data_IF_674944986588
#
_entry.id   IF_674944986588
#
_cell.length_a   1.000
_cell.length_b   1.000
_cell.length_c   1.000
_cell.angle_alpha   90.00
_cell.angle_beta   90.00
_cell.angle_gamma   90.00
#
_symmetry.space_group_name_H-M   'P 1'
#
loop_
_entity.id
_entity.type
_entity.pdbx_description
1 polymer ?
#
# COMPACT_ATOMS: atom_id res chain seq x y z
N UNK A 1 16.33 4.01 2.02
CA UNK A 1 15.58 4.49 2.46
C UNK A 1 14.39 5.14 2.19
N UNK A 2 13.64 4.72 0.85
CA UNK A 2 12.00 4.31 0.53
C UNK A 2 11.92 3.22 0.65
N UNK A 3 12.55 1.88 0.24
CA UNK A 3 12.08 0.78 0.42
C UNK A 3 11.21 0.50 1.88
N UNK A 4 12.15 0.98 3.10
CA UNK A 4 11.67 1.20 4.55
C UNK A 4 10.75 1.93 5.03
N UNK A 5 9.78 2.85 4.12
CA UNK A 5 8.81 3.96 4.47
C UNK A 5 7.29 2.93 4.10
N UNK A 6 7.27 2.51 2.92
CA UNK A 6 6.28 0.89 2.80
C UNK A 6 6.20 0.21 3.69
N UNK A 7 7.15 -0.61 3.80
CA UNK A 7 7.30 -1.93 5.13
C UNK A 7 6.52 -0.59 6.43
N UNK A 8 7.88 -0.03 6.58
CA UNK A 8 7.05 0.39 7.98
C UNK A 8 5.14 0.85 7.84
N UNK A 9 4.70 1.65 7.08
CA UNK A 9 3.42 1.75 6.94
C UNK A 9 2.78 0.67 6.51
N UNK A 10 2.78 -0.63 5.98
CA UNK A 10 2.25 -1.75 6.24
C UNK A 10 2.55 -2.54 7.66
N UNK A 11 3.09 -2.24 8.29
CA UNK A 11 3.56 -2.66 9.93
C UNK A 11 2.52 -1.76 10.70
N UNK A 12 2.18 -0.46 10.55
CA UNK A 12 1.45 0.25 11.27
C UNK A 12 -0.21 0.48 11.08
N UNK A 13 -0.23 -0.07 9.73
CA UNK A 13 -1.72 -0.32 9.32
C UNK A 13 -2.17 -1.96 9.69
N UNK A 14 -1.21 -2.75 10.14
CA UNK A 14 -1.27 -3.92 10.53
C UNK A 14 -1.64 -4.22 12.24
N UNK A 15 -0.92 -2.95 12.37
CA UNK A 15 -1.37 -2.66 14.22
C UNK A 15 -2.19 -2.27 14.17
N UNK A 16 -2.80 -1.11 13.87
CA UNK A 16 -4.45 -0.24 13.53
C UNK A 16 -5.39 -1.58 13.74
N UNK A 17 -5.08 -2.63 12.57
CA UNK A 17 -5.91 -3.68 12.27
C UNK A 17 -5.57 -4.82 13.00
N UNK A 18 -5.17 -5.12 14.40
CA UNK A 18 -4.93 -6.21 14.98
C UNK A 18 -4.21 -7.42 14.09
N UNK A 19 -3.43 -7.22 13.38
CA UNK A 19 -3.20 -8.45 12.45
C UNK A 19 -1.36 -8.50 12.27
N UNK A 20 -0.75 -8.32 13.82
CA UNK A 20 0.83 -8.34 13.33
C UNK A 20 1.15 -9.98 13.87
N UNK A 21 -0.07 -10.32 15.04
CA UNK A 21 0.03 -11.67 14.71
C UNK A 21 0.54 -13.03 13.28
N UNK A 22 -0.24 -12.25 12.16
CA UNK A 22 -0.68 -12.98 11.00
C UNK A 22 1.12 -12.49 10.29
N UNK A 23 2.12 -11.74 10.75
CA UNK A 23 3.34 -12.06 10.54
C UNK A 23 4.12 -13.07 10.70
N UNK A 24 4.67 -13.58 9.32
CA UNK A 24 5.36 -14.79 9.64
C UNK A 24 6.59 -14.53 10.57
N UNK A 25 7.18 -15.77 11.33
CA UNK A 25 8.51 -15.93 12.38
C UNK A 25 9.40 -15.12 11.50
N UNK A 26 9.65 -15.29 10.21
CA UNK A 26 11.10 -14.63 10.18
C UNK A 26 10.93 -13.58 9.75
N UNK A 27 9.48 -12.84 10.01
CA UNK A 27 9.47 -11.48 9.91
C UNK A 27 9.67 -10.85 11.10
N UNK A 28 9.71 -11.24 12.74
CA UNK A 28 9.59 -10.97 14.13
C UNK A 28 10.48 -9.85 13.99
N UNK A 29 11.54 -10.11 13.14
CA UNK A 29 12.66 -8.55 13.89
C UNK A 29 11.81 -7.48 13.40
N UNK A 30 11.12 -7.75 12.06
CA UNK A 30 10.20 -6.43 11.50
C UNK A 30 9.04 -5.55 12.98
N UNK A 31 8.74 -6.35 13.81
CA UNK A 31 8.16 -5.57 14.90
C UNK A 31 8.99 -4.28 15.40
N UNK A 32 10.38 -4.61 15.28
CA UNK A 32 11.41 -3.10 16.23
C UNK A 32 11.36 -2.24 15.14
N UNK A 33 10.50 -2.18 13.98
CA UNK A 33 10.64 -0.98 13.17
C UNK A 33 9.01 -0.25 13.02
N UNK A 34 8.04 -0.75 14.29
CA UNK A 34 7.10 0.27 14.37
C UNK A 34 7.42 1.01 15.45
N UNK A 35 7.57 2.26 15.37
CA UNK A 35 7.84 3.78 16.37
C UNK A 35 7.25 3.31 17.62
N UNK A 36 7.81 2.87 18.50
CA UNK A 36 7.22 2.70 20.05
C UNK A 36 6.44 4.44 20.25
N UNK A 37 6.51 5.30 19.43
CA UNK A 37 5.92 6.63 19.77
C UNK A 37 5.01 7.04 19.52
N UNK A 38 4.59 6.18 18.45
CA UNK A 38 3.03 6.09 17.73
C UNK A 38 2.08 5.67 18.33
N UNK A 39 0.99 6.41 18.61
CA UNK A 39 0.10 5.95 18.95
C UNK A 39 -1.13 5.29 17.99
N UNK A 40 -1.49 4.10 17.93
CA UNK A 40 -2.26 4.32 16.71
C UNK A 40 -3.70 5.12 16.58
N UNK A 41 -4.53 5.22 16.45
CA UNK A 41 -5.46 5.83 16.61
C UNK A 41 -6.92 4.84 17.31
N UNK A 42 -7.34 5.04 18.10
CA UNK A 42 -8.29 4.51 18.86
C UNK A 42 -9.43 3.54 18.10
N UNK A 43 -9.60 4.41 17.02
CA UNK A 43 -10.71 3.74 16.04
C UNK A 43 -10.55 3.30 14.48
N UNK A 44 -10.79 2.29 14.08
CA UNK A 44 -10.20 2.26 12.99
C UNK A 44 -10.15 2.88 11.69
N UNK A 45 -9.58 3.72 11.39
CA UNK A 45 -9.70 4.91 10.36
C UNK A 45 -10.41 4.12 9.05
N UNK A 46 -11.42 5.01 8.29
CA UNK A 46 -12.51 4.81 7.58
C UNK A 46 -11.53 4.12 6.05
N UNK A 47 -10.25 4.43 5.91
CA UNK A 47 -9.71 3.72 4.94
C UNK A 47 -9.70 2.61 4.90
N UNK A 48 -9.30 1.74 6.02
CA UNK A 48 -8.59 0.85 6.78
C UNK A 48 -10.04 0.02 7.04
N UNK A 49 -11.13 0.74 7.34
CA UNK A 49 -12.52 -0.61 7.75
C UNK A 49 -12.36 -1.22 6.45
N UNK A 50 -13.41 -2.05 6.64
CA UNK A 50 -14.00 -3.26 5.71
C UNK A 50 -14.42 -2.80 4.80
N UNK A 51 -14.58 -3.42 3.51
CA UNK A 51 -15.94 -2.97 2.76
C UNK A 51 -16.74 -4.21 2.71
N UNK A 52 -17.67 -4.13 2.08
CA UNK A 52 -19.21 -4.94 1.84
C UNK A 52 -18.51 -6.15 1.28
N UNK A 53 -17.46 -6.30 0.70
CA UNK A 53 -16.85 -7.26 -0.38
C UNK A 53 -16.10 -7.92 0.48
N UNK A 54 -15.39 -7.48 1.22
CA UNK A 54 -14.31 -8.13 2.16
C UNK A 54 -15.32 -8.68 3.39
N UNK A 55 -16.24 -8.29 3.70
CA UNK A 55 -16.73 -8.54 5.16
C UNK A 55 -17.20 -10.15 4.57
N UNK A 56 -18.02 -10.53 3.42
CA UNK A 56 -18.42 -11.85 2.53
C UNK A 56 -17.80 -12.16 2.06
N UNK A 57 -16.13 -12.15 1.42
CA UNK A 57 -15.48 -13.18 0.72
C UNK A 57 -14.01 -13.17 1.33
N UNK A 58 -13.72 -14.42 1.58
CA UNK A 58 -12.34 -15.33 1.96
C UNK A 58 -11.17 -14.17 1.10
N UNK A 59 -9.96 -13.73 1.97
CA UNK A 59 -9.39 -13.30 0.96
C UNK A 59 -8.06 -12.95 2.20
N UNK A 60 -6.72 -13.08 1.81
CA UNK A 60 -5.20 -12.59 1.90
C UNK A 60 -5.42 -11.51 3.49
N UNK A 61 -5.11 -11.84 4.22
CA UNK A 61 -4.71 -10.51 5.59
C UNK A 61 -4.21 -9.29 5.45
N UNK A 62 -3.41 -9.52 4.14
CA UNK A 62 -2.13 -8.44 3.36
C UNK A 62 -2.89 -7.27 2.50
N UNK A 63 -4.00 -7.96 1.72
CA UNK A 63 -4.88 -7.23 0.73
C UNK A 63 -5.46 -5.95 2.42
N UNK A 64 -5.91 -5.95 3.33
CA UNK A 64 -6.30 -5.45 4.25
C UNK A 64 -5.67 -4.09 4.63
N UNK A 65 -4.50 -4.74 4.84
CA UNK A 65 -3.20 -3.34 4.97
C UNK A 65 -3.29 -2.04 4.43
N UNK A 66 -4.27 -2.10 3.20
CA UNK A 66 -3.78 -1.11 1.96
C UNK A 66 -5.15 -0.13 2.26
N UNK A 67 -4.83 1.12 2.14
CA UNK A 67 -5.88 2.41 2.69
C UNK A 67 -6.71 2.63 1.62
N UNK A 68 -6.64 1.48 0.63
CA UNK A 68 -7.77 1.97 -1.03
C UNK A 68 -8.67 1.18 -0.99
N UNK A 69 -9.95 1.62 0.05
CA UNK A 69 -11.19 0.61 -0.63
C UNK A 69 -11.49 -0.15 -2.02
N UNK A 70 -11.36 0.83 -2.66
CA UNK A 70 -11.38 0.27 -3.99
C UNK A 70 -10.74 -0.67 -4.46
N UNK A 71 -9.38 -0.69 -4.50
CA UNK A 71 -8.37 -1.24 -4.66
C UNK A 71 -8.34 -2.53 -3.67
N UNK A 72 -8.52 -2.99 -2.56
CA UNK A 72 -8.47 -4.12 -1.77
C UNK A 72 -10.01 -4.73 -2.64
N UNK A 73 -11.09 -4.15 -3.05
CA UNK A 73 -12.22 -5.10 -3.52
C UNK A 73 -11.56 -5.57 -5.54
N UNK A 74 -10.96 -4.55 -6.32
CA UNK A 74 -10.58 -5.35 -6.70
C UNK A 74 -9.57 -6.02 -6.89
N UNK A 75 -8.51 -6.27 -5.78
CA UNK A 75 -7.71 -7.76 -5.47
C UNK A 75 -8.30 -8.31 -5.41
N UNK A 76 -9.62 -8.46 -4.46
CA UNK A 76 -10.13 -9.45 -4.57
C UNK A 76 -11.05 -9.89 -5.67
N UNK A 77 -11.75 -9.28 -6.57
CA UNK A 77 -12.72 -9.76 -7.79
C UNK A 77 -11.65 -10.23 -8.78
N UNK A 78 -10.44 -9.60 -8.99
CA UNK A 78 -9.48 -10.34 -9.86
C UNK A 78 -8.72 -11.64 -9.30
N UNK A 79 -8.82 -11.59 -8.19
CA UNK A 79 -8.24 -13.06 -7.82
C UNK A 79 -7.71 -14.16 -8.20
N UNK A 80 -6.63 -14.87 -8.84
CA UNK A 80 -6.17 -15.20 -9.85
C UNK A 80 -6.26 -15.29 -11.24
N UNK A 81 -6.29 -13.92 -10.99
CA UNK A 81 -5.89 -13.31 -12.44
C UNK A 81 -4.72 -12.63 -13.20
N UNK A 82 -3.67 -12.48 -11.72
CA UNK A 82 -2.37 -11.46 -11.22
C UNK A 82 -1.55 -12.12 -9.86
N UNK A 83 -0.42 -12.14 -10.55
CA UNK A 83 0.87 -12.79 -9.02
C UNK A 83 0.56 -11.81 -8.02
N UNK A 84 -0.27 -12.26 -7.24
CA UNK A 84 0.29 -11.84 -5.72
C UNK A 84 1.26 -11.28 -5.44
N UNK A 85 2.70 -12.11 -5.43
CA UNK A 85 3.60 -12.11 -5.16
C UNK A 85 4.59 -11.04 -5.61
N UNK A 86 4.17 -10.96 -6.90
CA UNK A 86 5.14 -9.95 -7.98
C UNK A 86 4.50 -8.84 -7.65
N UNK A 87 2.91 -8.52 -7.25
CA UNK A 87 2.30 -7.31 -6.79
C UNK A 87 3.50 -6.60 -5.66
N UNK A 88 3.21 -7.57 -4.72
CA UNK A 88 3.90 -7.23 -3.03
C UNK A 88 5.11 -6.99 -3.45
N UNK A 89 5.83 -7.34 -4.32
CA UNK A 89 7.04 -7.21 -4.57
C UNK A 89 7.23 -5.66 -5.04
N UNK A 90 6.84 -5.79 -6.47
CA UNK A 90 6.64 -4.34 -7.04
C UNK A 90 6.04 -3.39 -6.29
N UNK A 91 5.35 -3.33 -5.06
CA UNK A 91 4.75 -2.52 -3.86
C UNK A 91 5.93 -2.09 -3.71
N UNK A 92 7.27 -2.79 -3.04
CA UNK A 92 7.62 -2.51 -2.22
C UNK A 92 8.30 -2.93 -0.60
N UNK A 93 7.23 -3.89 -0.76
CA UNK A 93 6.96 -4.55 0.35
C UNK A 93 7.89 -5.83 0.66
N UNK A 94 8.91 -5.82 0.11
CA UNK A 94 10.30 -7.25 -0.35
C UNK A 94 11.21 -6.32 0.39
N UNK A 95 12.17 -6.52 2.07
CA UNK A 95 12.58 -6.47 2.26
C UNK A 95 14.25 -6.25 1.64
N UNK A 96 15.04 -5.49 1.07
CA UNK A 96 16.38 -6.08 -0.18
C UNK A 96 16.22 -6.92 -1.35
N UNK A 97 15.69 -6.47 -1.89
CA UNK A 97 16.55 -6.21 -3.41
C UNK A 97 16.70 -4.88 -4.11
N UNK A 98 17.93 -4.30 -4.47
CA UNK A 98 18.41 -4.13 -5.59
C UNK A 98 18.27 -2.34 -5.63
N UNK A 99 19.35 -1.37 -6.22
CA UNK A 99 18.59 -0.22 -6.73
C UNK A 99 17.75 0.03 -8.22
N UNK A 100 17.11 -1.02 -8.38
CA UNK A 100 16.61 -1.02 -9.57
C UNK A 100 15.57 0.66 -9.34
N UNK A 101 15.79 1.31 -10.57
CA UNK A 101 15.52 2.66 -10.76
C UNK A 101 14.08 3.09 -9.74
N UNK A 102 13.78 4.32 -8.92
CA UNK A 102 12.49 4.39 -8.30
C UNK A 102 11.19 4.87 -9.56
N UNK A 103 11.91 5.13 -10.64
CA UNK A 103 11.15 5.31 -12.47
C UNK A 103 10.14 4.31 -12.26
N UNK A 104 10.73 2.90 -11.91
CA UNK A 104 10.41 1.54 -12.62
C UNK A 104 8.68 0.92 -11.86
N UNK A 105 9.31 1.06 -10.47
CA UNK A 105 8.79 0.37 -9.88
C UNK A 105 8.85 1.18 -8.44
N UNK A 106 7.74 0.64 -7.74
CA UNK A 106 7.38 1.29 -5.80
C UNK A 106 7.01 2.30 -5.91
N UNK A 107 6.47 2.13 -4.33
CA UNK A 107 5.53 3.12 -3.82
C UNK A 107 6.42 4.06 -2.40
N UNK A 108 5.87 5.03 -2.24
CA UNK A 108 6.43 6.00 -1.63
C UNK A 108 5.00 6.63 -0.42
N UNK A 109 5.88 6.47 1.40
CA UNK A 109 4.45 7.34 1.76
C UNK A 109 5.07 8.12 2.65
N UNK A 110 4.59 9.33 2.13
CA UNK A 110 4.72 10.93 3.11
C UNK A 110 4.39 11.20 3.69
N UNK A 111 2.80 10.77 4.35
CA UNK A 111 1.67 10.78 4.84
C UNK A 111 1.59 9.90 6.07
N UNK A 112 0.20 9.58 6.76
CA UNK A 112 -0.50 9.10 7.23
C UNK A 112 -0.58 7.73 6.55
N UNK A 113 -0.28 6.53 7.24
CA UNK A 113 -0.33 5.26 6.05
C UNK A 113 -1.63 4.57 5.90
N UNK A 114 -2.62 5.06 6.83
CA UNK A 114 -3.93 4.69 6.65
C UNK A 114 -4.99 6.18 6.13
N UNK A 115 -3.89 7.09 5.50
CA UNK A 115 -4.57 7.93 4.50
C UNK A 115 -4.52 7.61 3.18
N UNK A 116 -5.49 7.53 1.86
CA UNK A 116 -4.80 7.68 0.59
C UNK A 116 -4.03 8.94 0.04
N UNK A 117 -3.88 9.88 0.96
CA UNK A 117 -3.27 11.37 0.37
C UNK A 117 -1.67 11.07 1.02
N UNK A 118 -1.78 9.83 1.72
CA UNK A 118 -0.34 10.19 2.30
C UNK A 118 1.02 9.05 1.60
N UNK A 119 0.20 8.66 0.23
CA UNK A 119 0.69 7.70 -0.69
C UNK A 119 1.14 8.30 -2.03
N UNK A 120 2.30 7.50 -2.88
CA UNK A 120 2.41 7.97 -3.97
C UNK A 120 2.91 6.33 -4.71
N UNK A 121 2.76 6.35 -5.89
CA UNK A 121 3.24 5.21 -6.89
C UNK A 121 3.85 5.83 -7.85
N UNK A 122 4.57 5.24 -7.94
CA UNK A 122 5.65 5.12 -9.53
C UNK A 122 4.65 4.45 -10.31
N UNK A 123 5.03 6.03 -11.83
CA UNK A 123 4.57 5.45 -13.24
C UNK A 123 4.45 4.29 -13.49
N UNK A 124 5.62 3.19 -13.62
CA UNK A 124 5.54 2.05 -13.82
C UNK A 124 4.62 1.13 -12.97
N UNK A 125 4.42 1.51 -11.74
CA UNK A 125 3.51 0.46 -10.74
C UNK A 125 2.04 0.81 -12.00
N UNK A 126 2.05 2.22 -12.02
CA UNK A 126 0.28 2.10 -12.59
C UNK A 126 0.11 1.95 -13.65
N UNK A 127 1.22 1.88 -14.99
CA UNK A 127 1.28 1.30 -15.74
C UNK A 127 0.98 -0.18 -15.75
N UNK A 128 1.70 -0.79 -15.11
CA UNK A 128 1.86 -2.75 -14.87
C UNK A 128 0.43 -3.14 -14.18
N UNK A 129 0.28 -2.11 -13.26
CA UNK A 129 -1.22 -2.82 -12.09
C UNK A 129 -2.09 -1.62 -12.33
N UNK A 130 -2.48 -0.99 -13.56
CA UNK A 130 -3.63 -0.35 -13.20
C UNK A 130 -4.73 -0.99 -13.21
N UNK A 131 -5.11 -1.47 -13.56
CA UNK A 131 -6.07 -2.58 -14.18
C UNK A 131 -7.02 -2.81 -12.56
N UNK A 132 -5.76 -3.03 -11.77
CA UNK A 132 -6.28 -3.27 -9.89
C UNK A 132 -6.44 -1.99 -9.32
N UNK A 133 -6.41 -0.67 -10.03
CA UNK A 133 -6.02 0.54 -9.29
C UNK A 133 -7.64 0.37 -9.72
N UNK A 134 -8.53 0.62 -11.03
CA UNK A 134 -9.64 0.68 -11.11
C UNK A 134 -10.73 1.36 -10.14
N UNK A 135 -10.73 2.96 -10.31
CA UNK A 135 -11.54 3.71 -9.85
C UNK A 135 -10.64 4.17 -8.77
N UNK A 136 -9.30 4.23 -8.28
CA UNK A 136 -8.85 4.53 -7.10
C UNK A 136 -8.31 6.17 -7.65
N UNK A 137 -9.05 7.19 -8.18
CA UNK A 137 -8.81 8.26 -8.56
C UNK A 137 -7.99 9.08 -7.07
N UNK A 138 -8.55 8.77 -6.13
CA UNK A 138 -7.86 9.54 -5.03
C UNK A 138 -6.22 9.15 -4.80
N UNK A 139 -5.64 8.29 -5.69
CA UNK A 139 -4.25 7.52 -5.12
C UNK A 139 -3.96 8.41 -6.46
N UNK A 140 -4.07 8.51 -7.87
CA UNK A 140 -3.62 9.33 -8.76
C UNK A 140 -3.69 10.84 -8.23
N UNK A 141 -4.78 11.52 -7.68
CA UNK A 141 -4.23 12.49 -7.24
C UNK A 141 -3.65 13.24 -5.83
N UNK A 142 -3.00 11.90 -4.95
CA UNK A 142 -1.95 12.01 -4.21
C UNK A 142 -1.09 12.27 -4.37
N UNK A 143 -0.76 11.06 -5.58
CA UNK A 143 0.44 11.10 -6.68
C UNK A 143 0.89 12.27 -7.15
N UNK A 144 -0.03 12.36 -7.98
CA UNK A 144 0.28 13.96 -8.61
C UNK A 144 1.10 15.05 -7.39
N UNK A 145 -0.04 15.30 -6.54
CA UNK A 145 0.16 16.46 -5.30
C UNK A 145 1.84 16.17 -5.26
N UNK A 146 2.57 15.15 -4.44
CA UNK A 146 3.73 14.43 -4.16
C UNK A 146 4.66 14.77 -5.43
N UNK A 147 4.36 14.60 -6.75
CA UNK A 147 5.25 14.45 -7.74
C UNK A 147 5.73 15.98 -8.10
N UNK A 148 3.90 16.72 -8.02
CA UNK A 148 4.23 18.30 -8.14
C UNK A 148 5.34 19.00 -7.26
N UNK A 149 5.18 18.48 -6.02
CA UNK A 149 5.59 19.23 -4.76
C UNK A 149 6.73 19.09 -5.07
N UNK A 150 7.38 18.45 -5.96
CA UNK A 150 9.10 18.29 -5.96
C UNK A 150 9.49 18.70 -7.23
N UNK A 151 8.47 19.12 -7.94
CA UNK A 151 8.38 19.65 -9.31
C UNK A 151 9.06 18.88 -10.30
N UNK A 152 8.28 17.92 -10.32
CA UNK A 152 7.89 16.57 -11.38
C UNK A 152 6.57 16.38 -11.76
N UNK A 153 6.86 16.25 -13.35
CA UNK A 153 5.39 16.77 -14.32
C UNK A 153 4.31 15.53 -13.52
N UNK A 154 3.07 16.04 -13.39
CA UNK A 154 2.07 15.17 -13.26
C UNK A 154 1.82 13.80 -13.99
N UNK A 155 1.50 12.81 -13.67
CA UNK A 155 1.29 11.10 -14.74
C UNK A 155 -0.40 12.01 -15.49
N UNK A 156 -0.09 11.45 -16.37
CA UNK A 156 -1.12 11.54 -17.47
C UNK A 156 -2.11 10.03 -17.64
N UNK A 157 -2.44 9.93 -16.29
CA UNK A 157 -2.63 8.29 -16.30
C UNK A 157 -3.85 8.39 -15.64
N UNK A 158 -5.38 7.63 -16.00
CA UNK A 158 -6.27 7.47 -15.15
C UNK A 158 -6.45 6.08 -15.00
N UNK A 159 -6.60 5.83 -14.03
CA UNK A 159 -7.32 4.18 -13.10
C UNK A 159 -8.52 4.59 -12.54
#
# INVERSE_FOLDING_TARGET
>A
MIQYNCHRAGLMNMAILHLLDCLPDECNGSRAFIPLSLFPPQTVPPNLQPTQLQQSTPHPYWIKVLPFPMMRDNLIRLSGTYDSREFNYDMGKNLYEGFDSLEHRGWLVWGEPWSASGWEASEGFIQKWGFLLEGCGELITATNYWRESRGEDPLAIEV
#
